data_IF_836092524927
#
_entry.id   IF_836092524927
#
_cell.length_a   1.000
_cell.length_b   1.000
_cell.length_c   1.000
_cell.angle_alpha   90.00
_cell.angle_beta   90.00
_cell.angle_gamma   90.00
#
_symmetry.space_group_name_H-M   'P 1'
#
loop_
_entity.id
_entity.type
_entity.pdbx_description
1 polymer ?
#
# COMPACT_ATOMS: atom_id res chain seq x y z
N UNK A 1 -12.67 -1.99 -13.01
CA UNK A 1 -13.06 -0.88 -12.69
C UNK A 1 -12.91 -0.08 -11.19
N UNK A 2 -11.77 0.85 -11.22
CA UNK A 2 -11.23 1.13 -9.68
C UNK A 2 -12.34 2.15 -9.55
N UNK A 3 -13.06 2.10 -8.39
CA UNK A 3 -13.84 3.18 -7.59
C UNK A 3 -13.24 4.03 -5.88
N UNK A 4 -12.15 4.54 -6.64
CA UNK A 4 -11.61 5.21 -5.02
C UNK A 4 -12.74 6.15 -4.58
N UNK A 5 -13.03 5.93 -3.19
CA UNK A 5 -14.00 7.03 -2.41
C UNK A 5 -12.90 7.77 -2.00
N UNK A 6 -13.39 8.76 -2.92
CA UNK A 6 -12.64 10.28 -2.30
C UNK A 6 -13.42 10.74 -0.83
N UNK A 7 -12.65 10.24 -0.04
CA UNK A 7 -13.14 10.70 1.58
C UNK A 7 -12.51 11.79 1.80
N UNK A 8 -12.54 13.34 1.27
CA UNK A 8 -11.69 14.84 1.44
C UNK A 8 -12.10 14.94 3.07
N UNK A 9 -11.67 13.75 3.90
CA UNK A 9 -11.70 14.45 5.75
C UNK A 9 -9.81 14.53 5.00
N UNK A 10 -9.99 15.98 4.88
CA UNK A 10 -8.22 16.32 5.19
C UNK A 10 -7.99 16.61 6.80
N UNK A 11 -7.94 15.54 7.51
CA UNK A 11 -7.44 15.45 9.27
C UNK A 11 -6.38 15.41 8.89
N UNK A 12 -5.50 16.60 9.11
CA UNK A 12 -4.00 16.55 8.94
C UNK A 12 -3.04 15.60 10.24
N UNK A 13 -4.12 15.30 10.83
CA UNK A 13 -4.06 14.25 11.85
C UNK A 13 -4.30 12.66 11.68
N UNK A 14 -3.28 12.40 10.85
CA UNK A 14 -3.27 10.58 10.48
C UNK A 14 -3.95 10.13 12.59
N UNK A 15 -5.18 10.15 12.81
CA UNK A 15 -5.62 9.60 14.27
C UNK A 15 -5.27 7.60 13.31
N UNK A 16 -4.76 6.89 13.96
CA UNK A 16 -5.10 5.62 13.73
C UNK A 16 -6.46 4.73 14.09
N UNK A 17 -7.31 4.30 13.85
CA UNK A 17 -8.77 4.18 14.07
C UNK A 17 -8.30 2.47 14.61
N UNK A 18 -9.32 2.25 15.61
CA UNK A 18 -8.95 1.04 16.36
C UNK A 18 -8.31 0.10 15.39
N UNK A 19 -7.70 -0.05 14.48
CA UNK A 19 -6.66 -0.81 14.17
C UNK A 19 -5.44 -0.10 13.46
N UNK A 20 -4.37 -0.68 14.26
CA UNK A 20 -2.80 -0.44 14.05
C UNK A 20 -2.58 0.31 13.05
N UNK A 21 -2.07 1.62 12.58
CA UNK A 21 -1.33 2.45 11.63
C UNK A 21 -0.23 1.65 11.00
N UNK A 22 -0.25 1.28 9.58
CA UNK A 22 1.39 -0.05 9.45
C UNK A 22 1.73 1.11 8.42
N UNK A 23 2.68 0.55 7.95
CA UNK A 23 3.81 1.14 6.85
C UNK A 23 3.79 -0.09 5.75
N UNK A 24 3.13 0.19 4.24
CA UNK A 24 3.69 -0.76 3.51
C UNK A 24 5.64 0.04 3.01
N UNK A 25 6.18 -1.10 2.55
CA UNK A 25 7.60 -0.88 2.31
C UNK A 25 7.50 -2.12 1.06
N UNK A 26 8.78 -1.21 0.18
CA UNK A 26 9.06 -2.21 -0.98
C UNK A 26 10.24 -2.18 -0.72
N UNK A 27 10.85 -3.83 -1.11
CA UNK A 27 12.42 -4.16 -0.93
C UNK A 27 13.19 -2.81 -2.37
N UNK A 28 13.62 -2.42 -2.32
CA UNK A 28 14.99 -1.47 -2.87
C UNK A 28 15.28 -1.69 -3.80
N UNK A 29 15.81 -3.77 -4.27
CA UNK A 29 16.52 -3.79 -5.35
C UNK A 29 15.28 -4.17 -6.51
N UNK A 30 13.74 -3.60 -6.62
CA UNK A 30 13.13 -4.31 -7.12
C UNK A 30 12.72 -3.17 -8.48
N UNK A 31 12.63 -3.37 -9.70
CA UNK A 31 12.34 -2.85 -10.52
C UNK A 31 10.66 -2.28 -11.06
N UNK A 32 10.31 -1.52 -9.94
CA UNK A 32 8.95 -0.57 -10.01
C UNK A 32 8.76 0.52 -10.97
N UNK A 33 7.47 0.06 -11.29
CA UNK A 33 6.58 1.00 -12.50
C UNK A 33 5.70 1.91 -12.42
N UNK A 34 5.18 2.87 -12.87
CA UNK A 34 4.21 3.58 -12.43
C UNK A 34 3.46 4.10 -13.69
N UNK A 35 2.05 2.79 -13.74
CA UNK A 35 1.58 2.74 -15.43
C UNK A 35 -0.28 2.47 -15.18
N UNK A 36 -0.55 2.46 -16.10
CA UNK A 36 -1.77 2.22 -16.42
C UNK A 36 -2.32 0.72 -16.04
N UNK A 37 -1.36 0.11 -16.66
CA UNK A 37 -1.58 -1.38 -17.08
C UNK A 37 0.03 -1.70 -16.90
N UNK A 38 -0.13 -3.47 -16.71
CA UNK A 38 1.04 -4.43 -16.16
C UNK A 38 1.98 -4.18 -17.41
N UNK A 39 2.98 -3.64 -16.66
CA UNK A 39 4.17 -3.71 -17.41
C UNK A 39 5.00 -4.87 -17.67
N UNK A 40 5.50 -5.85 -18.39
CA UNK A 40 6.26 -7.15 -18.69
C UNK A 40 7.72 -6.18 -18.36
N UNK A 41 8.59 -7.71 -17.50
CA UNK A 41 9.37 -7.07 -17.00
C UNK A 41 9.55 -6.83 -15.85
N UNK A 42 8.84 -5.48 -15.43
CA UNK A 42 8.22 -5.22 -13.93
C UNK A 42 8.42 -6.13 -12.73
N UNK A 43 8.88 -5.99 -11.68
CA UNK A 43 8.60 -6.75 -10.50
C UNK A 43 7.44 -6.27 -9.98
N UNK A 44 7.04 -4.84 -9.97
CA UNK A 44 5.93 -4.43 -9.57
C UNK A 44 5.40 -3.26 -10.54
N UNK A 45 4.36 -2.95 -10.76
CA UNK A 45 3.62 -2.07 -11.58
C UNK A 45 2.17 -1.41 -11.22
N UNK A 46 2.77 0.00 -10.06
CA UNK A 46 1.48 0.59 -9.38
C UNK A 46 0.56 1.17 -10.62
N UNK A 47 -0.50 1.26 -9.94
CA UNK A 47 -1.11 1.93 -10.80
C UNK A 47 -1.35 3.41 -10.65
N UNK A 48 -1.30 4.25 -11.99
CA UNK A 48 -1.41 5.47 -11.83
C UNK A 48 -2.15 6.01 -11.05
N UNK A 49 -3.07 5.82 -11.29
CA UNK A 49 -4.60 6.78 -10.73
C UNK A 49 -4.95 6.25 -9.23
N UNK A 50 -4.05 5.55 -8.53
CA UNK A 50 -3.95 5.85 -7.05
C UNK A 50 -3.40 6.81 -6.52
N UNK A 51 -2.16 7.01 -7.26
CA UNK A 51 -1.03 7.81 -6.95
C UNK A 51 -1.68 9.45 -6.66
N UNK A 52 -2.88 9.53 -8.09
CA UNK A 52 -3.40 11.05 -7.81
C UNK A 52 -3.73 11.31 -6.35
N UNK A 53 -3.99 10.79 -5.49
CA UNK A 53 -4.72 11.18 -4.46
C UNK A 53 -3.62 10.82 -3.36
N UNK A 54 -3.87 11.87 -2.56
CA UNK A 54 -2.65 11.96 -0.91
C UNK A 54 -2.96 10.76 -0.03
N UNK A 55 -4.57 10.66 -0.16
CA UNK A 55 -4.64 9.80 0.54
C UNK A 55 -6.24 9.48 0.09
N UNK A 56 -6.83 7.93 0.47
CA UNK A 56 -8.30 7.40 -0.11
C UNK A 56 -8.60 6.03 0.60
N UNK A 57 -10.09 5.41 0.22
CA UNK A 57 -10.50 4.14 0.63
C UNK A 57 -10.21 3.32 -0.27
N UNK A 58 -9.12 1.98 -0.60
CA UNK A 58 -9.34 1.12 -1.24
C UNK A 58 -10.57 0.29 -0.64
N UNK A 59 -11.19 -0.46 -1.53
CA UNK A 59 -12.21 -1.64 -1.49
C UNK A 59 -11.41 -2.95 -1.75
N UNK A 60 -12.17 -3.72 -1.33
CA UNK A 60 -11.38 -5.45 -1.84
C UNK A 60 -11.13 -5.54 -3.60
N UNK A 61 -12.26 -4.95 -3.96
CA UNK A 61 -12.74 -5.12 -5.65
C UNK A 61 -11.23 -4.09 -6.47
N UNK A 62 -11.08 -3.02 -5.79
CA UNK A 62 -10.25 -2.06 -6.08
C UNK A 62 -8.85 -2.53 -6.37
N UNK A 63 -7.70 -2.06 -7.75
CA UNK A 63 -6.97 -2.57 -8.54
C UNK A 63 -5.70 -1.76 -8.13
N UNK A 64 -4.84 -1.91 -7.23
CA UNK A 64 -3.75 -0.99 -6.93
C UNK A 64 -2.66 -1.33 -7.34
N UNK A 65 -2.35 -2.74 -8.11
CA UNK A 65 -1.53 -2.85 -8.87
C UNK A 65 -1.00 -3.83 -9.71
N UNK A 66 0.02 -4.36 -10.13
CA UNK A 66 0.42 -5.47 -10.75
C UNK A 66 1.60 -6.05 -9.96
N UNK A 67 1.39 -7.73 -10.35
CA UNK A 67 3.09 -7.92 -9.40
C UNK A 67 3.89 -8.96 -10.16
N UNK A 68 5.02 -9.42 -10.63
CA UNK A 68 4.77 -10.81 -10.93
C UNK A 68 5.23 -12.03 -10.02
N UNK A 69 5.71 -12.75 -10.60
CA UNK A 69 5.40 -14.34 -9.88
C UNK A 69 5.84 -14.31 -8.22
N UNK A 70 6.34 -13.42 -7.98
CA UNK A 70 6.86 -13.19 -6.28
C UNK A 70 5.71 -12.58 -5.72
N UNK A 71 4.99 -12.26 -6.34
CA UNK A 71 4.07 -11.91 -5.68
C UNK A 71 3.92 -10.87 -4.22
N UNK A 72 3.54 -10.69 -3.38
CA UNK A 72 3.50 -10.19 -2.05
C UNK A 72 5.01 -10.52 -1.56
N UNK A 73 5.52 -11.06 -1.68
CA UNK A 73 7.20 -11.30 -1.35
C UNK A 73 8.01 -10.12 -1.98
N UNK A 74 7.02 -8.91 -2.69
CA UNK A 74 8.05 -7.65 -3.16
C UNK A 74 8.04 -6.78 -1.59
N UNK A 75 7.34 -7.05 -0.62
CA UNK A 75 6.24 -6.09 0.28
C UNK A 75 7.08 -6.35 1.84
N UNK A 76 7.13 -5.73 2.33
CA UNK A 76 7.75 -5.40 3.73
C UNK A 76 6.23 -4.97 4.34
N UNK A 77 5.68 -4.79 5.78
CA UNK A 77 5.07 -4.41 6.85
C UNK A 77 5.92 -3.81 8.13
N UNK A 78 5.70 -2.80 8.71
CA UNK A 78 6.29 -2.08 9.47
C UNK A 78 5.20 -2.04 10.77
N UNK A 79 4.48 -1.25 11.76
CA UNK A 79 4.13 -0.43 12.48
C UNK A 79 4.37 1.07 12.01
N UNK A 80 3.48 1.72 11.72
CA UNK A 80 3.68 2.75 11.64
C UNK A 80 3.86 3.63 13.15
N UNK A 81 4.52 4.90 12.84
CA UNK A 81 4.83 5.76 13.67
C UNK A 81 3.53 5.85 15.10
N UNK A 82 3.81 4.61 16.22
CA UNK A 82 2.91 4.88 17.07
C UNK A 82 3.24 5.64 18.37
N UNK A 83 2.46 6.29 19.25
CA UNK A 83 2.19 7.34 20.63
C UNK A 83 3.27 5.98 21.49
N UNK A 84 3.49 5.36 21.47
CA UNK A 84 3.81 4.56 22.44
C UNK A 84 5.02 2.98 22.20
N UNK A 85 5.95 3.27 22.60
CA UNK A 85 7.58 1.95 21.68
C UNK A 85 7.09 1.10 22.84
N UNK A 86 6.32 0.11 21.64
CA UNK A 86 5.93 -1.23 22.31
C UNK A 86 6.96 -2.44 21.72
N UNK A 87 7.88 -2.62 22.35
CA UNK A 87 8.86 -3.42 21.96
C UNK A 87 8.39 -5.06 21.65
N UNK A 88 7.22 -5.07 21.46
CA UNK A 88 6.91 -6.89 21.02
C UNK A 88 5.56 -6.40 19.91
N UNK A 89 6.08 -5.82 18.99
CA UNK A 89 4.83 -5.78 17.90
C UNK A 89 5.06 -7.47 17.01
N UNK A 90 3.69 -7.81 17.08
CA UNK A 90 3.87 -9.05 16.61
C UNK A 90 4.05 -9.21 14.75
N UNK A 91 4.70 -9.96 14.49
CA UNK A 91 5.35 -10.22 13.14
C UNK A 91 3.94 -10.21 12.25
N UNK A 92 3.80 -8.86 11.21
CA UNK A 92 3.01 -8.99 10.22
C UNK A 92 3.50 -9.24 8.89
N UNK A 93 2.64 -10.08 8.45
CA UNK A 93 2.72 -10.41 6.67
C UNK A 93 2.02 -9.62 6.08
N UNK A 94 2.14 -9.18 4.86
CA UNK A 94 1.49 -8.74 4.00
C UNK A 94 0.04 -9.32 3.53
N UNK A 95 0.25 -10.81 3.20
CA UNK A 95 -0.68 -11.51 3.06
C UNK A 95 -2.13 -11.21 4.00
N UNK A 96 -1.93 -10.77 5.17
CA UNK A 96 -2.83 -10.40 6.30
C UNK A 96 -3.80 -9.11 5.84
N UNK A 97 -3.13 -8.19 4.84
CA UNK A 97 -4.08 -7.07 4.52
C UNK A 97 -4.38 -7.38 2.76
N UNK A 98 -3.07 -7.63 2.36
CA UNK A 98 -3.13 -7.51 0.60
C UNK A 98 -3.63 -9.29 -0.27
N UNK A 99 -3.92 -8.75 -1.03
CA UNK A 99 -3.69 -10.47 -2.05
C UNK A 99 -3.41 -10.12 -3.10
N UNK A 100 -2.59 -11.07 -4.04
CA UNK A 100 -1.84 -11.16 -5.17
C UNK A 100 -2.37 -11.87 -6.38
N UNK A 101 -3.91 -12.39 -6.18
CA UNK A 101 -4.33 -12.87 -6.80
C UNK A 101 -4.32 -13.14 -8.64
N UNK A 102 -3.53 -13.78 -9.51
CA UNK A 102 -3.30 -13.62 -11.11
C UNK A 102 -2.53 -12.50 -11.44
N UNK A 103 -1.44 -12.29 -10.01
CA UNK A 103 -0.26 -11.07 -10.69
C UNK A 103 -1.41 -9.54 -10.23
N UNK A 104 -2.74 -9.74 -9.63
CA UNK A 104 -3.54 -7.87 -9.08
C UNK A 104 -3.16 -7.84 -7.96
N UNK A 105 -2.35 -7.19 -7.34
CA UNK A 105 -2.73 -6.42 -6.00
C UNK A 105 -3.45 -5.82 -5.54
N UNK A 106 -4.11 -6.16 -4.31
CA UNK A 106 -5.63 -5.46 -3.78
C UNK A 106 -5.61 -5.59 -2.80
N UNK A 107 -6.11 -5.13 -1.77
CA UNK A 107 -6.32 -4.73 -0.22
C UNK A 107 -7.85 -6.42 0.31
N UNK A 108 -7.49 -7.12 0.93
CA UNK A 108 -8.25 -7.83 1.45
C UNK A 108 -9.90 -7.04 2.17
N UNK A 109 -9.27 -5.89 2.79
CA UNK A 109 -10.43 -5.69 3.65
C UNK A 109 -10.83 -4.45 2.96
N UNK A 110 -11.70 -3.51 3.41
CA UNK A 110 -11.48 -2.18 3.21
C UNK A 110 -10.28 -1.56 4.04
N UNK A 111 -9.79 -0.84 2.90
CA UNK A 111 -8.51 -0.26 3.75
C UNK A 111 -8.36 1.24 3.53
N UNK A 112 -7.72 2.41 4.62
CA UNK A 112 -7.55 3.49 4.23
C UNK A 112 -6.05 3.77 3.73
N UNK A 113 -5.54 4.46 2.91
CA UNK A 113 -4.04 4.36 2.80
C UNK A 113 -3.91 6.29 2.70
N UNK A 114 -2.48 6.64 2.93
CA UNK A 114 -2.21 7.79 2.82
C UNK A 114 -1.01 7.30 2.37
N UNK A 115 -0.65 7.82 1.21
CA UNK A 115 1.18 7.84 0.83
C UNK A 115 2.04 8.82 1.13
N UNK A 116 2.94 7.70 1.09
CA UNK A 116 4.41 8.46 1.68
C UNK A 116 4.83 8.92 0.57
N UNK A 117 4.76 8.80 -0.97
CA UNK A 117 6.17 9.11 -2.30
C UNK A 117 4.95 8.39 -3.08
N UNK A 118 5.00 9.47 -4.21
CA UNK A 118 4.31 9.16 -5.56
C UNK A 118 5.20 8.87 -6.75
N UNK A 119 6.44 9.32 -6.56
CA UNK A 119 7.71 8.71 -7.00
C UNK A 119 8.35 7.61 -7.29
N UNK A 120 9.00 7.28 -8.23
CA UNK A 120 9.53 5.85 -7.76
C UNK A 120 10.96 5.81 -6.85
N UNK A 121 12.07 6.39 -7.08
CA UNK A 121 13.30 6.86 -6.44
C UNK A 121 12.53 6.46 -4.55
N UNK A 122 11.45 7.71 -4.65
CA UNK A 122 10.97 7.91 -3.23
C UNK A 122 10.10 6.52 -2.29
N UNK A 123 9.49 6.04 -3.37
CA UNK A 123 8.95 4.42 -3.08
C UNK A 123 9.54 3.80 -2.52
N UNK A 124 10.82 3.57 -3.69
CA UNK A 124 11.65 2.50 -3.02
C UNK A 124 12.59 2.78 -1.77
N UNK A 125 12.50 4.41 -1.59
CA UNK A 125 13.41 4.60 -0.48
C UNK A 125 13.41 5.04 0.71
N UNK A 126 11.48 5.34 0.60
CA UNK A 126 10.49 5.83 1.93
C UNK A 126 9.76 5.11 2.12
N UNK A 127 8.90 4.26 1.27
CA UNK A 127 8.16 3.23 1.50
C UNK A 127 6.84 4.12 0.40
N UNK A 128 6.20 2.99 0.63
CA UNK A 128 4.58 3.32 -0.24
C UNK A 128 4.06 4.24 0.31
N UNK A 129 3.09 3.48 1.38
CA UNK A 129 1.83 3.91 2.08
C UNK A 129 2.16 3.85 3.48
N UNK A 130 1.20 4.62 4.41
CA UNK A 130 0.84 4.51 5.69
C UNK A 130 -0.57 3.47 5.58
N UNK A 131 -0.88 2.93 5.80
CA UNK A 131 -2.92 2.08 5.81
C UNK A 131 -3.38 1.76 7.00
N UNK A 132 -4.69 1.79 7.47
CA UNK A 132 -5.35 0.99 8.42
C UNK A 132 -6.73 0.36 7.75
N UNK A 133 -6.38 -0.74 7.95
CA UNK A 133 -7.93 -1.74 7.77
C UNK A 133 -8.93 -0.63 8.30
N UNK A 134 -10.50 -0.75 7.56
CA UNK A 134 -11.69 0.01 8.14
C UNK A 134 -12.72 -0.77 8.21
#
# INVERSE_FOLDING_TARGET
MLTLVDSTNSNDSITPEAHGLYKLSLHADRQLVIETKPVFGANITLHQDILKHANFVAQPNNIIGWLDHAGLGHFTISQGPTLSEQNNAPFISPSQFFSADGGILRVISSTRIYLIATEVDDILSKGFCFFTPV
#
